data_IF_276121456038
#
_entry.id   IF_276121456038
#
_cell.length_a   1.000
_cell.length_b   1.000
_cell.length_c   1.000
_cell.angle_alpha   90.00
_cell.angle_beta   90.00
_cell.angle_gamma   90.00
#
_symmetry.space_group_name_H-M   'P 1'
#
loop_
_entity.id
_entity.type
_entity.pdbx_description
1 polymer ?
#
# COMPACT_ATOMS: atom_id res chain seq x y z
N UNK A 1 -8.51 -14.32 8.87
CA UNK A 1 -6.78 -14.11 8.81
C UNK A 1 -6.79 -14.04 7.74
N UNK A 2 -5.30 -12.83 7.61
CA UNK A 2 -5.36 -12.49 5.85
C UNK A 2 -4.24 -13.58 5.20
N UNK A 3 -3.63 -14.75 6.03
CA UNK A 3 -2.85 -15.42 5.69
C UNK A 3 -3.85 -16.99 5.74
N UNK A 4 -5.06 -16.70 4.87
CA UNK A 4 -5.69 -17.75 4.50
C UNK A 4 -5.73 -18.20 2.76
N UNK A 5 -4.90 -17.89 2.23
CA UNK A 5 -4.83 -17.93 0.91
C UNK A 5 -5.87 -17.46 -0.36
N UNK A 6 -6.51 -16.68 0.46
CA UNK A 6 -7.80 -15.78 -0.51
C UNK A 6 -6.97 -14.32 -0.59
N UNK A 7 -7.67 -13.47 -1.83
CA UNK A 7 -6.97 -12.38 -2.41
C UNK A 7 -7.47 -11.63 -0.90
N UNK A 8 -7.23 -10.70 -0.42
CA UNK A 8 -7.95 -9.49 0.22
C UNK A 8 -7.74 -8.29 -0.16
N UNK A 9 -8.45 -7.40 -0.31
CA UNK A 9 -8.30 -5.74 -0.48
C UNK A 9 -7.62 -4.87 0.54
N UNK A 10 -6.41 -4.64 0.88
CA UNK A 10 -6.06 -3.89 1.89
C UNK A 10 -5.85 -2.58 1.79
N UNK A 11 -6.56 -1.48 2.82
CA UNK A 11 -6.32 -0.16 2.30
C UNK A 11 -5.95 0.42 3.73
N UNK A 12 -4.89 1.47 3.67
CA UNK A 12 -4.50 2.45 5.05
C UNK A 12 -4.48 4.04 4.15
N UNK A 13 -5.15 4.68 5.36
CA UNK A 13 -5.04 6.07 4.76
C UNK A 13 -4.56 7.03 6.02
N UNK A 14 -4.21 8.20 6.09
CA UNK A 14 -3.53 8.78 7.41
C UNK A 14 -3.56 9.95 6.52
N UNK A 15 -3.60 10.90 7.06
CA UNK A 15 -3.55 12.58 7.43
C UNK A 15 -2.95 13.37 8.16
N UNK A 16 -2.00 13.91 7.95
CA UNK A 16 -0.78 14.56 8.35
C UNK A 16 -1.88 16.02 9.20
N UNK A 17 -2.64 16.66 9.02
CA UNK A 17 -3.07 17.68 9.53
C UNK A 17 -3.96 17.20 10.71
N UNK A 18 -4.66 16.14 10.89
CA UNK A 18 -4.72 15.69 12.46
C UNK A 18 -4.36 14.47 13.11
N UNK A 19 -3.63 13.87 12.20
CA UNK A 19 -2.76 12.59 12.69
C UNK A 19 -3.87 11.41 12.60
N UNK A 20 -4.93 11.71 12.15
CA UNK A 20 -6.28 10.47 11.84
C UNK A 20 -5.37 9.27 10.69
N UNK A 21 -5.64 8.18 10.88
CA UNK A 21 -5.01 6.90 10.41
C UNK A 21 -6.27 6.23 10.36
N UNK A 22 -6.67 5.07 9.42
CA UNK A 22 -7.04 3.79 9.64
C UNK A 22 -7.09 2.35 8.50
N UNK A 23 -7.17 1.96 8.84
CA UNK A 23 -6.84 0.29 7.77
C UNK A 23 -8.02 -0.11 7.63
N UNK A 24 -8.47 -0.36 6.47
CA UNK A 24 -9.54 -1.37 6.16
C UNK A 24 -9.34 -2.89 5.34
N UNK A 25 -9.61 -3.64 5.59
CA UNK A 25 -9.86 -5.29 5.14
C UNK A 25 -11.04 -5.11 4.35
N UNK A 26 -11.56 -5.44 3.11
CA UNK A 26 -12.13 -6.00 2.37
C UNK A 26 -13.19 -5.22 2.77
N UNK A 27 -12.86 -3.99 2.49
CA UNK A 27 -13.90 -2.47 2.75
C UNK A 27 -13.88 -1.95 4.37
N UNK A 28 -13.59 -3.10 5.15
CA UNK A 28 -14.53 -3.26 6.45
C UNK A 28 -13.09 -2.53 7.20
N UNK A 29 -13.47 -0.82 8.05
CA UNK A 29 -12.58 -0.35 8.89
C UNK A 29 -12.42 -1.88 9.48
N UNK A 30 -11.05 -1.94 10.35
CA UNK A 30 -10.23 -2.98 11.10
C UNK A 30 -9.64 -1.86 11.75
N UNK A 31 -8.72 -0.94 11.73
CA UNK A 31 -8.44 -0.05 12.90
C UNK A 31 -8.49 1.21 12.71
N UNK A 32 -7.97 1.86 13.54
CA UNK A 32 -8.27 4.04 13.26
C UNK A 32 -7.56 4.30 14.32
N UNK A 33 -6.82 5.62 14.32
CA UNK A 33 -6.44 6.06 15.66
C UNK A 33 -6.07 7.52 14.96
N UNK A 34 -5.64 8.56 16.05
CA UNK A 34 -5.29 9.97 16.00
C UNK A 34 -4.03 9.97 16.43
N UNK A 35 -3.34 11.71 16.11
CA UNK A 35 -2.20 11.84 16.60
C UNK A 35 -0.99 11.25 16.26
N UNK A 36 -1.36 10.26 15.08
CA UNK A 36 0.14 9.88 14.39
C UNK A 36 0.82 10.62 13.50
N UNK A 37 2.09 10.81 13.75
CA UNK A 37 3.18 12.14 13.21
C UNK A 37 2.42 13.15 12.68
N UNK A 38 1.11 13.99 13.60
CA UNK A 38 0.47 15.35 13.56
C UNK A 38 1.72 16.01 12.44
N UNK A 39 1.65 17.24 11.91
CA UNK A 39 2.13 18.24 10.83
C UNK A 39 3.15 17.14 9.76
N UNK A 40 3.64 15.83 9.93
CA UNK A 40 4.46 15.68 9.25
C UNK A 40 4.34 15.56 7.65
N UNK A 41 5.10 16.36 7.08
CA UNK A 41 5.25 16.08 5.84
C UNK A 41 6.37 15.22 5.26
N UNK A 42 6.30 14.29 3.78
CA UNK A 42 7.57 13.77 3.77
C UNK A 42 8.36 14.76 2.62
N UNK A 43 9.58 14.37 2.83
CA UNK A 43 10.55 15.45 2.19
C UNK A 43 11.07 15.31 0.47
N UNK A 44 9.75 14.07 0.38
CA UNK A 44 10.27 13.69 -1.51
C UNK A 44 11.16 12.65 -1.38
N UNK A 45 11.59 12.39 -3.02
CA UNK A 45 12.73 11.52 -3.16
C UNK A 45 13.09 9.97 -2.24
N UNK A 46 11.75 9.57 -1.51
CA UNK A 46 12.10 8.51 -1.40
C UNK A 46 11.96 6.98 -2.12
N UNK A 47 12.39 6.30 -1.73
CA UNK A 47 12.25 4.88 -2.97
C UNK A 47 11.17 3.89 -2.29
N UNK A 48 9.97 3.34 -3.01
CA UNK A 48 9.11 2.28 -2.90
C UNK A 48 9.74 1.16 -3.20
N UNK A 49 9.91 0.32 -2.12
CA UNK A 49 9.98 -0.99 -2.56
C UNK A 49 8.97 -2.28 -1.86
N UNK A 50 8.36 -2.79 -3.01
CA UNK A 50 7.21 -3.93 -2.38
C UNK A 50 8.38 -5.42 -2.35
N UNK A 51 7.53 -6.01 -1.58
CA UNK A 51 8.60 -7.48 -1.08
C UNK A 51 9.14 -7.44 -0.18
N UNK A 52 10.50 -6.32 0.33
CA UNK A 52 11.19 -6.39 1.09
C UNK A 52 10.57 -5.05 2.09
N UNK A 53 11.32 -5.11 3.35
CA UNK A 53 11.33 -4.11 4.28
C UNK A 53 12.96 -3.27 4.43
N UNK A 54 12.81 -2.18 3.65
CA UNK A 54 14.28 -1.11 3.77
C UNK A 54 14.50 -0.65 5.36
N UNK A 55 16.11 -1.48 5.19
CA UNK A 55 16.48 -1.21 6.75
C UNK A 55 17.78 -0.07 6.72
N UNK A 56 17.82 0.54 5.00
CA UNK A 56 18.32 1.51 4.49
C UNK A 56 17.81 2.15 2.90
N UNK A 57 17.92 3.31 2.06
CA UNK A 57 17.88 3.42 1.49
C UNK A 57 18.07 2.62 0.24
N UNK A 58 16.90 1.85 -0.17
CA UNK A 58 16.92 1.16 -1.66
C UNK A 58 17.41 -0.06 -0.97
N UNK A 59 17.78 -0.41 -0.01
CA UNK A 59 18.59 -1.71 0.87
C UNK A 59 18.87 -1.88 1.78
N UNK A 60 19.64 -3.23 2.45
CA UNK A 60 19.64 -3.51 3.50
C UNK A 60 18.52 -4.57 3.81
N UNK A 61 18.06 -5.14 2.84
CA UNK A 61 17.53 -6.67 3.15
C UNK A 61 17.96 -7.81 3.87
N UNK A 62 16.78 -7.99 4.36
CA UNK A 62 16.95 -9.40 5.05
C UNK A 62 16.03 -10.53 5.24
N UNK A 63 15.78 -11.81 4.55
CA UNK A 63 14.87 -12.79 4.06
C UNK A 63 14.04 -12.79 5.16
N UNK A 64 14.39 -12.59 6.47
CA UNK A 64 13.61 -13.04 7.36
C UNK A 64 12.44 -11.55 7.58
N UNK A 65 12.71 -10.55 6.73
CA UNK A 65 11.73 -9.63 6.47
C UNK A 65 10.86 -9.67 5.31
N UNK A 66 11.18 -10.34 4.27
CA UNK A 66 10.12 -10.56 3.40
C UNK A 66 8.76 -10.42 3.42
N UNK A 67 8.32 -10.20 2.03
CA UNK A 67 6.80 -10.77 1.88
C UNK A 67 6.75 -11.55 0.86
N UNK A 68 5.70 -12.96 1.35
CA UNK A 68 6.08 -14.06 0.42
C UNK A 68 4.41 -14.43 0.05
N UNK A 69 4.23 -13.52 -0.66
CA UNK A 69 2.43 -13.85 -1.29
C UNK A 69 2.79 -13.32 -3.37
N UNK A 70 1.35 -13.17 -3.65
CA UNK A 70 1.33 -12.45 -4.36
C UNK A 70 0.45 -11.10 -4.00
N UNK A 71 1.14 -10.10 -4.80
CA UNK A 71 0.43 -8.43 -4.86
C UNK A 71 -0.11 -7.91 -6.11
N UNK A 72 -1.50 -7.38 -6.32
CA UNK A 72 -1.73 -6.72 -7.60
C UNK A 72 -2.61 -5.72 -7.03
N UNK A 73 -3.02 -4.38 -8.28
CA UNK A 73 -3.52 -3.66 -7.55
C UNK A 73 -3.27 -2.53 -6.61
N UNK A 74 -1.92 -2.36 -6.14
CA UNK A 74 -1.21 -1.40 -5.54
C UNK A 74 -1.46 -0.22 -6.16
N UNK A 75 -2.11 1.05 -5.08
CA UNK A 75 -2.14 2.32 -5.61
C UNK A 75 -1.81 3.06 -4.63
N UNK A 76 -1.61 4.66 -5.09
CA UNK A 76 -1.18 5.43 -4.08
C UNK A 76 -1.64 6.32 -4.03
N UNK A 77 -2.50 7.39 -3.63
CA UNK A 77 -2.91 8.98 -3.55
C UNK A 77 -2.45 9.59 -2.71
N UNK A 78 -1.98 11.11 -3.15
CA UNK A 78 -1.56 12.11 -2.18
C UNK A 78 -2.85 12.58 -1.37
N UNK A 79 -4.34 12.34 -1.64
CA UNK A 79 -5.20 12.59 -1.13
C UNK A 79 -5.98 11.46 -0.24
N UNK A 80 -6.52 12.00 1.08
CA UNK A 80 -7.41 11.31 1.80
C UNK A 80 -8.46 10.89 1.30
N UNK A 81 -8.86 9.07 0.91
CA UNK A 81 -10.17 9.17 0.82
C UNK A 81 -11.05 8.53 2.27
N UNK A 82 -12.62 8.90 1.57
CA UNK A 82 -13.63 8.55 2.80
C UNK A 82 -13.83 6.61 2.92
N UNK A 83 -14.45 6.80 4.06
CA UNK A 83 -15.00 5.37 4.08
C UNK A 83 -15.55 4.68 3.31
N UNK A 84 -17.00 5.64 2.69
CA UNK A 84 -17.48 5.46 1.42
C UNK A 84 -16.83 5.16 0.21
N UNK A 85 -15.97 5.91 -0.18
CA UNK A 85 -15.05 5.54 -1.42
C UNK A 85 -14.25 3.77 -1.39
N UNK A 86 -13.84 4.26 -0.32
CA UNK A 86 -12.45 2.83 0.12
C UNK A 86 -13.53 1.24 0.37
N UNK A 87 -15.13 1.68 0.41
CA UNK A 87 -15.69 0.38 1.07
C UNK A 87 -16.04 -0.03 -0.67
N UNK A 88 -16.64 0.86 -1.68
CA UNK A 88 -17.06 0.87 -3.04
C UNK A 88 -16.17 0.78 -4.02
N UNK A 89 -14.72 0.68 -3.42
CA UNK A 89 -13.12 0.38 -4.44
C UNK A 89 -13.32 -0.96 -4.09
N UNK A 90 -13.22 -1.60 -3.01
CA UNK A 90 -12.95 -3.29 -2.10
C UNK A 90 -14.19 -4.08 -3.22
N UNK A 91 -15.20 -3.16 -3.84
CA UNK A 91 -15.97 -4.48 -4.69
C UNK A 91 -15.67 -4.27 -5.78
N UNK A 92 -14.76 -3.02 -6.15
CA UNK A 92 -15.06 -3.06 -7.60
C UNK A 92 -14.00 -3.61 -8.39
N UNK A 93 -14.06 -4.34 -9.09
CA UNK A 93 -13.31 -4.50 -10.71
C UNK A 93 -12.77 -3.72 -10.99
N UNK A 94 -12.86 -2.50 -10.84
CA UNK A 94 -12.32 -1.09 -11.87
C UNK A 94 -11.17 -0.73 -11.97
N UNK A 95 -10.40 -0.45 -12.93
CA UNK A 95 -9.45 0.09 -13.33
C UNK A 95 -9.28 1.35 -12.23
N UNK A 96 -8.53 1.39 -11.05
CA UNK A 96 -8.06 2.38 -10.15
C UNK A 96 -6.65 3.08 -10.81
N UNK A 97 -6.32 4.13 -10.98
CA UNK A 97 -5.39 4.57 -10.70
C UNK A 97 -5.23 5.58 -9.90
N UNK A 98 -4.31 5.85 -8.97
CA UNK A 98 -3.57 6.05 -7.81
C UNK A 98 -2.97 7.67 -8.97
N UNK A 99 -3.22 8.57 -8.15
CA UNK A 99 -2.25 10.21 -8.74
C UNK A 99 -0.93 10.11 -8.12
N UNK A 100 -0.10 9.27 -6.93
CA UNK A 100 0.87 9.45 -6.75
C UNK A 100 1.56 8.27 -7.25
N UNK A 101 0.75 6.90 -7.01
CA UNK A 101 1.47 6.06 -7.91
C UNK A 101 0.37 4.68 -8.25
N UNK A 102 0.75 4.73 -9.34
CA UNK A 102 -0.39 3.74 -10.01
C UNK A 102 0.09 2.03 -10.34
N UNK A 103 -0.07 1.22 -10.11
CA UNK A 103 0.38 -0.23 -10.72
C UNK A 103 0.49 -0.41 -11.68
N UNK A 104 0.40 -0.01 -12.53
CA UNK A 104 0.49 0.52 -14.01
C UNK A 104 2.29 0.85 -14.26
N UNK A 105 2.96 1.61 -13.28
CA UNK A 105 4.46 2.19 -13.35
C UNK A 105 5.25 0.81 -13.11
N UNK A 106 4.75 -0.22 -12.66
CA UNK A 106 5.88 -1.59 -12.52
C UNK A 106 5.76 -1.94 -13.50
N UNK A 107 6.86 -1.63 -14.40
CA UNK A 107 7.23 -2.50 -15.26
C UNK A 107 8.22 -3.67 -15.45
N UNK A 108 8.84 -4.60 -16.35
CA UNK A 108 10.03 -5.01 -16.38
C UNK A 108 11.54 -4.53 -15.43
N UNK A 109 11.52 -3.12 -15.79
CA UNK A 109 12.57 -2.61 -14.88
C UNK A 109 12.99 -2.74 -14.13
N UNK A 110 11.25 -2.48 -13.18
CA UNK A 110 11.41 -2.13 -11.80
C UNK A 110 11.26 -3.62 -10.57
N UNK A 111 11.79 -4.71 -11.53
CA UNK A 111 11.81 -5.93 -10.40
C UNK A 111 13.11 -6.48 -10.76
N UNK A 112 13.48 -7.19 -9.08
CA UNK A 112 14.85 -7.65 -9.02
C UNK A 112 14.39 -9.27 -8.01
N UNK A 113 15.53 -9.74 -8.48
CA UNK A 113 15.47 -11.00 -7.65
C UNK A 113 14.25 -12.00 -8.40
N UNK A 114 13.81 -13.37 -7.05
CA UNK A 114 12.83 -14.04 -7.59
C UNK A 114 11.36 -13.47 -7.26
N UNK A 115 10.79 -12.37 -8.43
CA UNK A 115 9.95 -11.84 -8.48
C UNK A 115 8.88 -12.69 -9.79
N UNK A 116 7.75 -13.31 -10.21
CA UNK A 116 7.37 -13.39 -10.96
C UNK A 116 6.14 -12.62 -11.25
N UNK A 117 5.69 -12.09 -12.55
CA UNK A 117 4.93 -11.84 -13.17
C UNK A 117 3.96 -12.38 -13.52
N UNK A 118 2.34 -12.15 -13.32
CA UNK A 118 1.43 -12.95 -13.68
C UNK A 118 0.44 -11.91 -14.52
N UNK A 119 0.06 -12.50 -16.25
CA UNK A 119 -0.23 -11.94 -17.29
C UNK A 119 -1.89 -12.46 -16.74
#
# INVERSE_FOLDING_TARGET
SLADSQWHQVCVKWNSTDGKWAFYVDGAKRGHGSNFKVGYAFQGRGKLVLGQRQDSYGGNFAEGKSYVGALSQFHMWDGVATDHVIKERSRACAVERGDLISWREFNFDSYHGDVKMIF
#
